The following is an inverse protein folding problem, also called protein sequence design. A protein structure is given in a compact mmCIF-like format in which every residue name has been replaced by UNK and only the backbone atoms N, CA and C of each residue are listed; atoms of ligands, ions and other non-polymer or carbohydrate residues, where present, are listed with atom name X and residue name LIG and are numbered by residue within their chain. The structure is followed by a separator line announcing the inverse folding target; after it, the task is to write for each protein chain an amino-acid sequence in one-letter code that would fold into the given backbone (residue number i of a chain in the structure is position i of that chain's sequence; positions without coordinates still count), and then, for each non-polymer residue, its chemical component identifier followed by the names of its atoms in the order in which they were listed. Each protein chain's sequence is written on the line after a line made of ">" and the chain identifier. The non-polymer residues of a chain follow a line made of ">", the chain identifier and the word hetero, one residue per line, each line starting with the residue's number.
data_IF_244772184423
#
_entry.id   IF_244772184423
#
_cell.length_a   1.000
_cell.length_b   1.000
_cell.length_c   1.000
_cell.angle_alpha   90.00
_cell.angle_beta   90.00
_cell.angle_gamma   90.00
#
_symmetry.space_group_name_H-M   'P 1'
#
loop_
_entity.id
_entity.type
_entity.pdbx_description
1 polymer ?
#
# COMPACT_ATOMS: atom_id res chain seq x y z
N UNK A 1 60.36 -62.47 6.16
CA UNK A 1 59.96 -62.23 7.81
C UNK A 1 59.61 -60.78 7.45
N UNK A 2 58.36 -60.32 7.14
CA UNK A 2 57.94 -59.60 7.86
C UNK A 2 58.10 -59.00 8.86
N UNK A 3 58.00 -56.98 8.55
CA UNK A 3 56.86 -56.65 9.60
C UNK A 3 57.34 -55.08 8.88
N UNK A 4 55.89 -54.50 8.47
CA UNK A 4 55.57 -53.06 8.69
C UNK A 4 55.69 -52.54 9.79
N UNK A 5 56.25 -51.62 10.34
CA UNK A 5 56.01 -50.63 10.66
C UNK A 5 55.88 -49.35 10.28
N UNK A 6 55.74 -48.09 10.68
CA UNK A 6 53.79 -47.80 11.35
C UNK A 6 53.87 -46.25 11.18
N UNK A 7 53.07 -45.82 10.57
CA UNK A 7 52.19 -44.65 10.42
C UNK A 7 52.88 -43.52 10.23
N UNK A 8 52.84 -42.80 9.24
CA UNK A 8 53.37 -41.03 9.37
C UNK A 8 51.90 -40.40 9.59
N UNK A 9 51.54 -40.06 11.13
CA UNK A 9 50.57 -39.35 11.39
C UNK A 9 51.34 -37.88 11.88
N UNK A 10 51.54 -36.81 11.69
CA UNK A 10 51.87 -35.55 12.27
C UNK A 10 50.32 -34.87 12.16
N UNK A 11 49.85 -35.15 13.29
CA UNK A 11 48.40 -34.11 13.21
C UNK A 11 48.70 -33.33 14.54
N UNK A 12 48.91 -32.13 14.38
CA UNK A 12 49.01 -30.85 14.96
C UNK A 12 48.69 -29.34 14.43
N UNK A 13 47.69 -29.01 14.63
CA UNK A 13 46.76 -28.47 13.42
C UNK A 13 46.62 -27.21 15.17
N UNK A 14 47.28 -26.17 15.27
CA UNK A 14 46.94 -24.90 15.82
C UNK A 14 47.46 -23.64 15.52
N UNK A 15 46.67 -23.26 14.33
CA UNK A 15 46.57 -22.01 14.04
C UNK A 15 45.84 -21.03 14.49
N UNK A 16 46.20 -20.68 16.08
CA UNK A 16 45.46 -19.62 16.89
C UNK A 16 45.37 -18.32 16.14
N UNK A 17 44.34 -18.22 15.11
CA UNK A 17 44.17 -16.90 15.00
C UNK A 17 42.90 -16.89 15.28
N UNK A 18 42.61 -16.30 16.65
CA UNK A 18 41.51 -15.60 17.48
C UNK A 18 41.48 -13.95 16.66
N UNK A 19 41.10 -13.98 15.60
CA UNK A 19 40.55 -12.26 14.71
C UNK A 19 39.20 -12.55 15.71
N UNK A 20 39.85 -11.44 16.58
CA UNK A 20 38.40 -10.97 17.30
C UNK A 20 37.49 -9.95 15.97
N UNK A 21 36.70 -10.13 15.51
CA UNK A 21 35.39 -9.79 15.00
C UNK A 21 35.12 -8.69 15.67
N UNK A 22 36.19 -7.20 15.48
CA UNK A 22 35.39 -6.31 15.99
C UNK A 22 34.30 -5.89 14.71
N UNK A 23 33.32 -6.06 15.24
CA UNK A 23 31.88 -5.68 14.40
C UNK A 23 31.69 -4.33 14.94
N UNK A 24 32.42 -3.38 14.12
CA UNK A 24 31.77 -1.70 13.63
C UNK A 24 30.21 -1.58 13.74
N UNK A 25 29.57 -1.48 14.93
CA UNK A 25 28.20 -1.13 15.25
C UNK A 25 28.29 -0.10 14.45
N UNK A 26 28.16 -0.18 13.10
CA UNK A 26 27.49 1.65 12.58
C UNK A 26 26.17 1.51 12.89
N UNK A 27 25.76 2.97 13.41
CA UNK A 27 24.42 2.89 13.82
C UNK A 27 23.77 3.86 13.17
N UNK A 28 23.17 3.32 12.19
CA UNK A 28 22.28 3.55 10.90
C UNK A 28 20.81 4.24 11.59
N UNK A 29 21.34 5.55 11.82
CA UNK A 29 19.27 6.20 12.00
C UNK A 29 19.24 6.14 10.97
N UNK A 30 17.93 5.70 10.85
CA UNK A 30 16.68 5.60 9.51
C UNK A 30 16.16 6.45 10.12
N UNK A 31 16.36 8.05 9.33
CA UNK A 31 15.32 8.80 9.54
C UNK A 31 14.21 8.78 8.38
N UNK A 32 13.26 8.94 8.92
CA UNK A 32 11.46 8.91 8.49
C UNK A 32 11.67 9.72 7.21
N UNK A 33 12.07 9.52 6.12
CA UNK A 33 11.78 10.52 5.16
C UNK A 33 10.22 10.89 4.69
N UNK A 34 9.62 11.97 5.33
CA UNK A 34 8.28 11.89 5.07
C UNK A 34 7.90 12.94 4.14
N UNK A 35 7.11 12.53 2.78
CA UNK A 35 6.90 12.92 1.53
C UNK A 35 5.12 13.79 1.90
N UNK A 36 5.34 14.85 1.51
CA UNK A 36 3.40 15.67 1.72
C UNK A 36 3.81 15.91 0.70
N UNK A 37 2.71 15.87 0.01
CA UNK A 37 1.94 15.94 -1.11
C UNK A 37 0.85 17.45 -0.82
N UNK A 38 0.99 18.88 -0.46
CA UNK A 38 -0.63 19.53 -0.40
C UNK A 38 -0.58 20.66 -1.34
N UNK A 39 -1.98 20.21 -1.72
CA UNK A 39 -2.47 21.58 -2.69
C UNK A 39 -3.37 22.47 -1.81
N UNK A 40 -3.49 23.44 -1.89
CA UNK A 40 -4.00 24.59 -1.58
C UNK A 40 -4.85 25.92 -2.43
N UNK A 41 -6.03 25.91 -2.99
CA UNK A 41 -6.34 26.96 -3.49
C UNK A 41 -8.15 26.33 -3.88
N UNK A 42 -8.50 27.13 -5.16
CA UNK A 42 -9.96 26.72 -5.77
C UNK A 42 -9.79 25.86 -7.04
N UNK A 43 -10.64 24.88 -7.09
CA UNK A 43 -10.67 24.13 -7.96
C UNK A 43 -12.17 23.81 -8.70
N UNK A 44 -12.19 24.02 -10.13
CA UNK A 44 -13.24 24.35 -10.91
C UNK A 44 -13.71 22.59 -10.93
N UNK A 45 -14.89 22.29 -10.17
CA UNK A 45 -14.90 20.66 -10.37
C UNK A 45 -16.55 21.04 -10.98
N UNK A 46 -16.50 20.11 -11.88
CA UNK A 46 -17.91 19.69 -12.72
C UNK A 46 -18.78 19.18 -11.61
N UNK A 47 -20.36 19.53 -12.12
CA UNK A 47 -21.18 18.90 -11.23
C UNK A 47 -21.62 17.38 -10.58
N UNK A 48 -21.12 16.78 -11.72
CA UNK A 48 -21.13 15.35 -11.75
C UNK A 48 -19.63 14.59 -12.01
N UNK A 49 -18.92 15.55 -11.63
CA UNK A 49 -17.62 14.96 -12.22
C UNK A 49 -16.61 14.89 -11.33
N UNK A 50 -15.20 14.44 -11.46
CA UNK A 50 -14.15 14.81 -10.54
C UNK A 50 -13.00 15.51 -11.17
N UNK A 51 -11.90 16.40 -10.33
CA UNK A 51 -11.09 17.09 -10.67
C UNK A 51 -10.13 16.44 -10.15
N UNK A 52 -8.67 16.09 -10.97
CA UNK A 52 -7.49 15.85 -10.23
C UNK A 52 -6.44 16.65 -9.65
N UNK A 53 -6.24 16.52 -8.83
CA UNK A 53 -5.38 17.90 -7.78
C UNK A 53 -4.24 17.89 -7.90
N UNK A 54 -3.90 16.95 -8.85
CA UNK A 54 -2.31 16.43 -9.07
C UNK A 54 -1.82 15.15 -7.87
N UNK A 55 -0.43 15.07 -7.90
CA UNK A 55 0.05 13.64 -6.87
C UNK A 55 1.42 13.60 -7.57
N UNK A 56 2.22 12.75 -6.51
CA UNK A 56 4.04 12.52 -6.13
C UNK A 56 4.18 11.24 -7.04
N UNK A 57 4.93 11.20 -7.60
CA UNK A 57 5.51 10.28 -8.37
C UNK A 57 6.90 9.77 -7.81
N UNK A 58 7.27 8.78 -7.78
CA UNK A 58 8.48 8.66 -7.09
C UNK A 58 9.08 7.17 -7.62
N UNK A 59 10.15 7.60 -8.41
CA UNK A 59 11.56 6.24 -8.28
C UNK A 59 12.80 6.05 -7.79
N UNK A 60 12.95 4.99 -7.08
CA UNK A 60 14.10 4.76 -6.57
C UNK A 60 14.95 3.90 -7.35
N UNK A 61 16.19 3.79 -7.90
CA UNK A 61 17.10 3.02 -8.32
C UNK A 61 18.07 2.50 -7.17
N UNK A 62 18.30 1.86 -7.00
CA UNK A 62 19.23 1.25 -6.11
C UNK A 62 20.37 0.08 -6.95
N UNK A 63 21.23 0.15 -6.62
CA UNK A 63 22.77 -0.70 -6.64
C UNK A 63 23.72 -0.57 -6.13
N UNK A 64 23.74 -2.36 -5.49
CA UNK A 64 24.73 -2.92 -4.64
C UNK A 64 25.71 -3.42 -4.93
N UNK A 65 26.75 -3.24 -4.63
CA UNK A 65 27.63 -4.33 -4.92
C UNK A 65 28.69 -4.51 -3.76
N UNK A 66 28.79 -5.77 -3.34
CA UNK A 66 29.31 -6.48 -2.70
C UNK A 66 30.19 -7.59 -3.10
N UNK A 67 31.38 -7.17 -3.39
CA UNK A 67 32.60 -8.26 -3.97
C UNK A 67 31.99 -8.62 -5.38
N UNK A 68 32.25 -9.95 -5.73
CA UNK A 68 31.50 -10.29 -6.81
C UNK A 68 30.11 -10.34 -7.12
N UNK A 69 29.46 -9.69 -6.16
CA UNK A 69 28.12 -10.02 -6.12
C UNK A 69 27.26 -8.83 -6.09
N UNK A 70 26.51 -8.54 -7.25
CA UNK A 70 25.81 -6.82 -7.73
C UNK A 70 24.24 -7.09 -7.04
N UNK A 71 23.72 -6.62 -6.57
CA UNK A 71 22.07 -6.52 -6.32
C UNK A 71 21.80 -5.21 -7.03
N UNK A 72 21.00 -4.97 -8.15
CA UNK A 72 20.10 -3.99 -8.67
C UNK A 72 18.17 -4.19 -7.98
N UNK A 73 17.91 -2.82 -7.32
CA UNK A 73 16.57 -2.98 -7.38
C UNK A 73 16.22 -1.88 -7.49
N UNK A 74 14.78 -1.84 -8.03
CA UNK A 74 13.82 -0.58 -8.78
C UNK A 74 12.37 -0.19 -7.56
N UNK A 75 12.23 0.52 -7.14
CA UNK A 75 10.89 0.99 -6.36
C UNK A 75 10.60 1.77 -7.04
N UNK A 76 8.87 1.73 -7.61
CA UNK A 76 8.14 3.31 -7.93
C UNK A 76 6.90 3.11 -7.16
N UNK A 77 6.34 4.60 -6.94
CA UNK A 77 5.57 4.62 -5.79
C UNK A 77 4.47 5.85 -6.71
N UNK A 78 3.37 5.96 -7.40
CA UNK A 78 2.84 7.01 -7.12
C UNK A 78 1.88 7.54 -6.50
N UNK A 79 1.18 8.53 -6.15
CA UNK A 79 -0.16 9.12 -5.20
C UNK A 79 -0.72 10.10 -5.74
N UNK A 80 -2.15 10.25 -5.56
CA UNK A 80 -2.96 11.22 -6.51
C UNK A 80 -3.70 11.38 -5.87
N UNK A 81 -4.16 13.05 -6.00
CA UNK A 81 -5.53 13.31 -4.85
C UNK A 81 -6.50 13.91 -6.18
N UNK A 82 -8.00 13.30 -5.83
CA UNK A 82 -8.59 13.93 -6.15
C UNK A 82 -9.94 14.18 -5.55
N UNK A 83 -10.84 15.12 -6.38
CA UNK A 83 -12.03 15.68 -5.61
C UNK A 83 -13.33 15.69 -6.50
N UNK A 84 -14.14 15.26 -5.61
CA UNK A 84 -14.71 14.96 -6.48
C UNK A 84 -16.52 15.79 -5.60
N UNK A 85 -17.39 16.71 -6.29
CA UNK A 85 -18.57 17.54 -5.85
C UNK A 85 -19.36 16.85 -6.21
N UNK A 86 -20.64 16.63 -5.60
CA UNK A 86 -22.09 16.47 -6.00
C UNK A 86 -23.13 17.63 -5.62
N UNK A 87 -23.64 17.98 -6.37
CA UNK A 87 -24.19 19.22 -6.11
C UNK A 87 -25.89 18.61 -6.18
N UNK A 88 -26.84 18.20 -4.91
CA UNK A 88 -27.80 18.24 -4.33
C UNK A 88 -28.60 18.99 -4.69
N UNK A 89 -29.98 18.64 -5.83
CA UNK A 89 -31.20 19.23 -5.64
C UNK A 89 -32.18 18.87 -4.57
N UNK A 90 -32.48 19.53 -3.98
CA UNK A 90 -33.40 19.02 -2.75
C UNK A 90 -34.91 19.00 -3.25
N UNK A 91 -35.23 19.84 -4.09
CA UNK A 91 -36.61 19.89 -4.50
C UNK A 91 -36.60 18.93 -5.51
N UNK A 92 -36.06 18.37 -6.23
CA UNK A 92 -36.22 17.09 -7.36
C UNK A 92 -36.25 15.87 -6.32
N UNK A 93 -35.23 15.55 -5.29
CA UNK A 93 -35.46 14.46 -4.38
C UNK A 93 -37.10 14.46 -3.68
N UNK A 94 -37.17 16.14 -3.02
CA UNK A 94 -37.97 15.93 -2.51
C UNK A 94 -39.37 15.20 -3.33
N UNK A 95 -39.52 15.68 -4.37
CA UNK A 95 -40.84 15.07 -5.31
C UNK A 95 -40.20 14.24 -5.49
N UNK A 96 -39.33 13.33 -5.37
CA UNK A 96 -38.70 11.67 -5.76
C UNK A 96 -39.39 10.78 -4.77
N UNK A 97 -39.15 11.46 -3.72
CA UNK A 97 -39.59 10.65 -2.47
C UNK A 97 -40.67 10.85 -2.18
N UNK A 98 -41.89 11.81 -2.53
CA UNK A 98 -43.13 11.85 -2.17
C UNK A 98 -43.72 11.03 -3.29
N UNK A 99 -43.20 10.57 -4.69
CA UNK A 99 -43.70 9.97 -5.62
C UNK A 99 -43.33 8.24 -4.97
N UNK A 100 -42.53 8.21 -4.21
CA UNK A 100 -41.91 7.08 -4.07
C UNK A 100 -43.30 6.26 -3.14
N UNK A 101 -43.30 7.02 -1.82
CA UNK A 101 -44.66 7.09 -0.60
C UNK A 101 -46.16 6.53 -1.19
N UNK A 102 -45.87 7.80 -2.58
CA UNK A 102 -47.27 7.29 -2.78
C UNK A 102 -47.82 6.20 -3.66
N UNK A 103 -47.07 5.55 -4.06
CA UNK A 103 -46.41 4.29 -4.74
C UNK A 103 -46.49 3.18 -3.68
N UNK A 104 -45.93 3.41 -2.78
CA UNK A 104 -45.94 2.54 -1.70
C UNK A 104 -47.53 1.97 -0.44
N UNK A 105 -47.78 3.49 -0.59
CA UNK A 105 -49.22 3.19 -0.20
C UNK A 105 -50.37 3.00 -0.90
N UNK A 106 -50.11 3.00 -2.05
CA UNK A 106 -51.33 2.11 -3.29
C UNK A 106 -50.72 0.79 -3.07
N UNK A 107 -49.34 0.17 -3.12
CA UNK A 107 -49.40 -0.98 -2.94
C UNK A 107 -50.03 -1.57 -1.53
N UNK A 108 -49.80 -0.78 -0.40
CA UNK A 108 -50.23 -1.26 0.61
C UNK A 108 -51.95 -1.38 0.72
N UNK A 109 -52.41 -0.97 -0.15
CA UNK A 109 -53.99 -0.36 -0.04
C UNK A 109 -53.93 -1.57 -0.82
N UNK A 110 -53.76 -1.95 -1.94
CA UNK A 110 -54.08 -3.52 -2.50
C UNK A 110 -54.02 -4.63 -1.87
N UNK A 111 -53.06 -4.88 -1.29
CA UNK A 111 -52.42 -5.86 -0.17
C UNK A 111 -53.56 -6.17 0.80
N UNK A 112 -54.25 -4.61 1.21
CA UNK A 112 -54.85 -5.18 2.58
C UNK A 112 -56.45 -5.38 1.68
N UNK A 113 -56.71 -5.03 0.63
CA UNK A 113 -58.24 -5.24 -0.07
C UNK A 113 -57.89 -6.96 -0.44
N UNK A 114 -56.71 -7.07 -0.77
CA UNK A 114 -56.67 -8.76 -1.13
C UNK A 114 -56.90 -9.76 0.34
N UNK A 115 -56.33 -8.59 1.57
CA UNK A 115 -56.80 -9.98 2.86
C UNK A 115 -58.05 -10.22 3.52
N UNK A 116 -58.66 -8.97 2.80
CA UNK A 116 -60.27 -8.32 3.11
C UNK A 116 -61.50 -9.16 2.84
N UNK A 117 -61.14 -10.14 1.67
CA UNK A 117 -61.95 -10.98 0.47
C UNK A 117 -61.66 -12.46 0.78
N UNK A 118 -60.62 -12.42 2.11
CA UNK A 118 -60.73 -14.30 2.74
C UNK A 118 -61.11 -14.24 3.72
#
# INVERSE_FOLDING_TARGET
>A
MISLRAAAISFAFSISCGSLFSNASAQVIQLPTVRTFSYSGPVLVPDSGSAYLGGVNRSAVSSQRRGLSRNFGQANAASGAVVSATIIDLDEMDRQIRRADIQRDAVRRDAQVAKSQE
#
